data_IF_688155243984
#
_entry.id   IF_688155243984
#
_cell.length_a   1.000
_cell.length_b   1.000
_cell.length_c   1.000
_cell.angle_alpha   90.00
_cell.angle_beta   90.00
_cell.angle_gamma   90.00
#
_symmetry.space_group_name_H-M   'P 1'
#
loop_
_entity.id
_entity.type
_entity.pdbx_description
1 polymer ?
#
# COMPACT_ATOMS: atom_id res chain seq x y z
N UNK A 1 3.96 -9.37 -16.94
CA UNK A 1 4.75 -8.89 -15.73
C UNK A 1 5.36 -7.00 -16.19
N UNK A 2 4.73 -6.14 -15.96
CA UNK A 2 4.87 -4.91 -16.07
C UNK A 2 6.33 -4.78 -16.69
N UNK A 3 6.56 -3.88 -17.67
CA UNK A 3 7.99 -3.52 -18.36
C UNK A 3 8.84 -2.70 -17.19
N UNK A 4 9.95 -2.88 -17.07
CA UNK A 4 10.64 -2.56 -16.21
C UNK A 4 10.92 -0.50 -16.69
N UNK A 5 10.85 -0.21 -17.39
CA UNK A 5 10.73 0.92 -18.28
C UNK A 5 9.91 1.57 -18.09
N UNK A 6 8.92 1.29 -17.09
CA UNK A 6 7.77 2.45 -17.11
C UNK A 6 7.89 2.76 -15.82
N UNK A 7 8.12 4.18 -15.29
CA UNK A 7 8.33 4.99 -14.09
C UNK A 7 6.83 4.80 -13.56
N UNK A 8 6.94 4.86 -12.40
CA UNK A 8 6.03 5.23 -11.65
C UNK A 8 5.39 6.17 -11.74
N UNK A 9 3.65 7.16 -11.14
CA UNK A 9 3.05 7.75 -11.60
C UNK A 9 3.55 8.57 -10.10
N UNK A 10 3.43 7.65 -9.11
CA UNK A 10 4.06 7.63 -7.59
C UNK A 10 4.37 6.66 -6.70
N UNK A 11 5.73 6.86 -6.36
CA UNK A 11 6.67 6.07 -5.63
C UNK A 11 6.55 6.73 -4.15
N UNK A 12 6.12 6.04 -3.08
CA UNK A 12 5.87 6.04 -1.41
C UNK A 12 6.50 5.57 -1.05
N UNK A 13 7.78 5.52 0.13
CA UNK A 13 8.56 5.29 0.63
C UNK A 13 8.75 5.16 1.98
N UNK A 14 8.33 4.75 3.00
CA UNK A 14 8.81 5.01 4.34
C UNK A 14 9.53 3.87 5.58
N UNK A 15 10.74 3.86 6.06
CA UNK A 15 11.49 3.70 6.55
C UNK A 15 11.27 3.74 8.27
N UNK A 16 10.30 3.12 9.04
CA UNK A 16 10.24 3.54 10.27
C UNK A 16 10.65 2.50 11.10
N UNK A 17 11.41 2.73 12.28
CA UNK A 17 12.07 1.96 13.15
C UNK A 17 12.29 0.19 12.65
N UNK A 18 12.78 0.20 11.69
CA UNK A 18 13.37 -0.98 10.75
C UNK A 18 12.31 -1.22 10.22
N UNK A 19 11.29 -1.15 10.03
CA UNK A 19 9.74 -1.48 8.98
C UNK A 19 10.14 -0.61 7.96
N UNK A 20 9.80 -1.32 6.55
CA UNK A 20 9.56 -0.98 5.50
C UNK A 20 8.40 -0.91 5.34
N UNK A 21 7.93 0.11 4.54
CA UNK A 21 6.87 0.00 3.50
C UNK A 21 7.19 1.06 2.10
N UNK A 22 6.53 0.18 1.20
CA UNK A 22 6.82 1.07 -0.31
C UNK A 22 5.13 0.79 -0.98
N UNK A 23 4.95 1.44 -1.87
CA UNK A 23 4.07 1.96 -2.63
C UNK A 23 4.35 2.28 -3.82
N UNK A 24 4.20 1.95 -5.19
CA UNK A 24 4.40 2.31 -6.00
C UNK A 24 3.36 2.42 -6.83
N UNK A 25 2.13 3.50 -7.71
CA UNK A 25 1.64 3.70 -8.77
C UNK A 25 1.91 3.76 -9.90
N UNK A 26 1.34 3.03 -10.67
CA UNK A 26 1.41 3.13 -12.13
C UNK A 26 -0.11 3.39 -12.84
N UNK A 27 0.16 3.66 -14.40
CA UNK A 27 -1.55 3.35 -14.63
C UNK A 27 -1.91 2.39 -14.78
N UNK A 28 -2.94 2.06 -14.29
CA UNK A 28 -3.95 0.86 -13.92
C UNK A 28 -3.65 -0.34 -12.94
N UNK A 29 -2.41 0.03 -12.30
CA UNK A 29 -1.33 -0.75 -11.42
C UNK A 29 -1.14 -0.29 -10.08
N UNK A 30 -0.69 -1.42 -9.39
CA UNK A 30 -0.07 -0.94 -8.25
C UNK A 30 0.79 -1.90 -7.76
N UNK A 31 2.38 -1.45 -7.42
CA UNK A 31 3.36 -2.70 -6.48
C UNK A 31 3.06 -2.12 -4.98
N UNK A 32 3.34 -3.12 -3.86
CA UNK A 32 3.13 -2.84 -2.91
C UNK A 32 4.47 -3.75 -2.19
N UNK A 33 5.17 -3.54 -1.20
CA UNK A 33 5.98 -3.77 -0.67
C UNK A 33 5.88 -3.91 0.91
N UNK A 34 6.17 -4.42 1.81
CA UNK A 34 6.28 -4.41 3.56
C UNK A 34 6.68 -5.25 4.25
N UNK A 35 7.75 -5.02 5.11
CA UNK A 35 7.92 -5.79 6.47
C UNK A 35 7.71 -5.70 7.39
N UNK A 36 5.98 -4.50 7.69
CA UNK A 36 5.15 -4.87 8.85
C UNK A 36 4.58 -6.11 9.26
N UNK A 37 4.56 -6.40 10.24
CA UNK A 37 3.97 -7.85 10.84
C UNK A 37 4.62 -9.11 9.52
N UNK A 38 5.67 -8.99 8.96
CA UNK A 38 6.61 -9.87 8.59
C UNK A 38 7.96 -10.28 9.54
N UNK A 39 8.18 -11.34 8.46
CA UNK A 39 9.66 -11.74 9.06
C UNK A 39 10.92 -11.49 7.69
N UNK A 40 10.30 -10.37 6.64
CA UNK A 40 11.44 -9.67 6.06
C UNK A 40 10.54 -9.07 4.99
N UNK A 41 11.25 -8.61 3.96
CA UNK A 41 10.61 -7.48 2.85
C UNK A 41 9.62 -8.24 2.14
N UNK A 42 8.20 -8.35 2.39
CA UNK A 42 7.39 -9.19 1.68
C UNK A 42 6.64 -8.14 0.71
N UNK A 43 6.67 -8.43 -0.82
CA UNK A 43 5.47 -7.84 -2.05
C UNK A 43 4.32 -8.41 -2.15
N UNK A 44 3.07 -7.68 -1.73
CA UNK A 44 1.63 -7.81 -2.06
C UNK A 44 1.30 -8.66 -3.20
N UNK A 45 1.05 -9.60 -2.80
CA UNK A 45 -0.09 -10.43 -4.06
C UNK A 45 -0.86 -9.61 -4.98
N UNK A 46 -0.75 -8.24 -5.51
CA UNK A 46 -2.02 -7.52 -5.82
C UNK A 46 -2.80 -8.45 -6.80
N UNK A 47 -2.83 -9.12 -7.45
CA UNK A 47 -3.62 -10.36 -7.99
C UNK A 47 -4.47 -10.48 -6.98
N UNK A 48 -4.20 -11.18 -6.13
CA UNK A 48 -5.02 -11.57 -4.84
C UNK A 48 -6.09 -10.90 -3.99
N UNK A 49 -5.76 -9.16 -4.07
CA UNK A 49 -6.06 -7.91 -3.14
C UNK A 49 -7.63 -8.29 -3.84
N UNK A 50 -8.72 -8.00 -3.12
CA UNK A 50 -10.04 -8.04 -3.25
C UNK A 50 -10.27 -6.56 -2.83
N UNK A 51 -9.95 -5.88 -2.08
CA UNK A 51 -9.72 -4.28 -2.26
C UNK A 51 -8.91 -3.66 -0.77
N UNK A 52 -8.99 -2.01 -0.97
CA UNK A 52 -8.20 -1.81 -0.29
C UNK A 52 -8.82 -0.77 1.03
N UNK A 53 -8.11 -0.24 2.07
CA UNK A 53 -8.27 0.49 2.72
C UNK A 53 -7.36 1.39 3.15
N UNK A 54 -7.36 2.62 4.12
CA UNK A 54 -6.33 3.45 5.03
C UNK A 54 -7.12 2.96 6.00
N UNK A 55 -6.24 2.73 7.60
CA UNK A 55 -6.56 2.99 8.82
C UNK A 55 -5.19 3.53 9.19
N UNK A 56 -5.54 4.52 10.21
CA UNK A 56 -4.48 4.95 11.66
C UNK A 56 -3.63 3.76 12.17
N UNK A 57 -2.53 3.70 12.04
CA UNK A 57 -1.56 2.68 12.59
C UNK A 57 -0.60 3.42 13.70
N UNK A 58 -0.27 4.60 13.64
CA UNK A 58 0.79 5.28 15.00
C UNK A 58 0.33 6.70 14.71
N UNK A 59 1.22 6.78 15.45
CA UNK A 59 1.37 8.55 16.01
C UNK A 59 1.06 9.88 14.02
N UNK A 60 2.33 9.06 14.18
CA UNK A 60 3.36 9.55 12.42
C UNK A 60 3.02 8.50 11.38
N UNK A 61 2.19 7.67 11.58
CA UNK A 61 1.87 6.82 10.80
C UNK A 61 0.70 5.72 10.40
N UNK A 62 0.74 5.97 8.85
CA UNK A 62 -0.76 5.48 8.55
C UNK A 62 -0.87 3.66 8.35
N UNK A 63 -1.79 2.92 8.07
CA UNK A 63 -1.61 1.80 7.88
C UNK A 63 -2.47 1.64 6.20
N UNK A 64 -1.71 1.49 4.75
CA UNK A 64 -2.64 1.20 3.49
C UNK A 64 -2.78 -0.43 4.12
N UNK A 65 -4.19 -0.61 4.27
CA UNK A 65 -4.34 -2.45 3.98
C UNK A 65 -5.07 -2.77 2.71
N UNK A 66 -3.91 -3.77 1.85
CA UNK A 66 -4.56 -4.42 0.86
C UNK A 66 -4.99 -5.71 1.43
N UNK A 67 -6.55 -5.90 1.39
CA UNK A 67 -7.48 -7.12 1.86
C UNK A 67 -7.28 -8.25 0.71
N UNK A 68 -6.97 -9.67 0.91
CA UNK A 68 -6.92 -10.58 0.48
C UNK A 68 -7.98 -11.59 0.43
N UNK A 69 -8.26 -12.78 0.62
CA UNK A 69 -9.44 -13.73 1.11
C UNK A 69 -8.97 -14.14 2.29
N UNK A 70 -7.83 -14.32 2.35
CA UNK A 70 -7.55 -15.02 3.99
C UNK A 70 -6.27 -14.56 4.33
N UNK A 71 -5.81 -13.15 4.11
CA UNK A 71 -5.21 -12.15 4.74
C UNK A 71 -5.09 -10.87 4.70
N UNK A 72 -5.00 -9.75 5.21
CA UNK A 72 -4.48 -8.76 5.19
C UNK A 72 -3.28 -8.05 5.05
N UNK A 73 -2.45 -7.55 3.99
CA UNK A 73 -0.95 -6.94 4.00
C UNK A 73 -1.41 -5.42 4.46
N UNK A 74 -0.57 -4.96 5.28
CA UNK A 74 -0.14 -3.37 5.80
C UNK A 74 0.63 -2.96 5.23
N UNK A 75 0.74 -1.97 4.87
CA UNK A 75 1.83 -1.45 4.40
C UNK A 75 1.99 0.12 5.06
N UNK A 76 2.93 0.52 6.18
CA UNK A 76 3.28 1.57 6.89
C UNK A 76 3.38 3.10 5.82
N UNK A 77 3.19 4.13 5.55
CA UNK A 77 3.28 4.79 4.98
C UNK A 77 3.24 5.89 6.24
N UNK A 78 3.83 7.62 5.81
CA UNK A 78 4.19 8.46 6.69
C UNK A 78 2.55 9.23 6.84
N UNK A 79 2.26 9.91 7.89
CA UNK A 79 0.95 10.40 7.90
C UNK A 79 0.42 11.65 6.76
N UNK A 80 1.80 12.33 6.42
CA UNK A 80 1.77 13.39 5.30
C UNK A 80 1.70 12.62 3.94
N UNK A 81 1.63 11.17 3.78
CA UNK A 81 1.16 10.81 2.59
C UNK A 81 -0.21 10.29 2.27
N UNK A 82 -0.92 10.33 3.38
CA UNK A 82 -2.27 9.67 3.23
C UNK A 82 -2.97 10.50 2.34
N UNK A 83 -3.23 11.67 1.66
CA UNK A 83 -3.78 12.07 0.51
C UNK A 83 -3.63 11.94 -0.61
N UNK A 84 -2.12 11.70 -0.83
CA UNK A 84 -1.50 11.62 -1.93
C UNK A 84 -1.82 9.76 -2.29
N UNK A 85 -1.35 8.89 -1.56
CA UNK A 85 -1.73 7.83 -2.08
C UNK A 85 -2.92 7.51 -2.03
N UNK A 86 -3.85 8.11 -1.39
CA UNK A 86 -5.82 7.93 -1.47
C UNK A 86 -5.72 8.24 -3.04
N UNK A 87 -5.36 9.28 -3.50
CA UNK A 87 -5.98 9.44 -4.85
C UNK A 87 -5.43 8.22 -5.96
N UNK A 88 -3.94 8.09 -5.79
CA UNK A 88 -3.65 7.01 -6.32
C UNK A 88 -3.61 5.75 -5.96
N UNK A 89 -4.17 5.28 -5.55
CA UNK A 89 -4.77 4.15 -5.06
C UNK A 89 -6.56 4.09 -5.84
N UNK A 90 -7.11 5.10 -5.51
CA UNK A 90 -8.59 5.35 -6.29
C UNK A 90 -8.57 5.27 -7.49
N UNK A 91 -7.50 5.87 -8.22
CA UNK A 91 -6.92 5.44 -9.83
C UNK A 91 -6.52 4.67 -10.49
N UNK A 92 -6.35 3.93 -9.51
CA UNK A 92 -5.51 2.35 -9.88
C UNK A 92 -6.27 1.46 -9.62
N UNK A 93 -7.47 1.54 -8.04
CA UNK A 93 -7.80 0.38 -8.22
C UNK A 93 -9.19 0.30 -7.45
N UNK A 94 -9.62 1.94 -7.72
CA UNK A 94 -11.33 2.40 -7.45
C UNK A 94 -10.92 2.48 -5.90
N UNK A 95 -12.73 2.62 -5.82
CA UNK A 95 -13.34 3.24 -4.45
C UNK A 95 -12.17 2.62 -3.14
N UNK A 96 -12.10 2.97 -2.07
CA UNK A 96 -11.56 2.39 -0.46
C UNK A 96 -13.01 1.31 -0.38
N UNK A 97 -12.71 0.30 0.42
CA UNK A 97 -13.53 -0.10 1.37
C UNK A 97 -14.20 0.72 2.43
N UNK A 98 -14.87 0.59 3.08
CA UNK A 98 -15.18 1.00 4.29
C UNK A 98 -13.99 0.84 5.37
N UNK A 99 -13.93 1.67 6.34
CA UNK A 99 -13.14 1.31 7.54
C UNK A 99 -13.08 -0.16 8.09
N UNK A 100 -12.09 -0.58 8.71
CA UNK A 100 -12.50 -1.87 9.33
C UNK A 100 -13.34 -1.29 10.97
N UNK A 101 -14.32 -2.53 11.18
CA UNK A 101 -15.74 -2.01 12.04
C UNK A 101 -14.89 -2.47 13.10
#
# INVERSE_FOLDING_TARGET
>A
MPDPSVSPTLDLRLTWRGTVGRIRVYDGTVRAETSFERDGLTSVPMERVSGWRIEPCDFDAVCVEFVCADETFRVLLDTGDEQVVRLGLERALGAPLPPAS
#
